data_IF_029191766736
#
_entry.id   IF_029191766736
#
_cell.length_a   1.000
_cell.length_b   1.000
_cell.length_c   1.000
_cell.angle_alpha   90.00
_cell.angle_beta   90.00
_cell.angle_gamma   90.00
#
_symmetry.space_group_name_H-M   'P 1'
#
loop_
_entity.id
_entity.type
_entity.pdbx_description
1 polymer ?
#
# COMPACT_ATOMS: atom_id res chain seq x y z
N UNK A 1 40.86 -10.31 29.35
CA UNK A 1 40.19 -11.45 28.86
C UNK A 1 38.76 -10.00 28.78
N UNK A 2 38.88 -9.62 27.73
CA UNK A 2 37.66 -8.59 26.88
C UNK A 2 37.53 -8.92 25.57
N UNK A 3 36.92 -10.35 24.89
CA UNK A 3 36.46 -10.43 23.32
C UNK A 3 35.70 -9.16 23.19
N UNK A 4 35.90 -8.87 21.80
CA UNK A 4 34.80 -7.87 21.24
C UNK A 4 34.06 -8.28 20.54
N UNK A 5 32.72 -8.16 21.02
CA UNK A 5 31.56 -8.82 20.32
C UNK A 5 31.35 -7.53 18.86
N UNK A 6 32.05 -8.37 17.97
CA UNK A 6 32.40 -7.64 16.47
C UNK A 6 30.74 -8.21 15.79
N UNK A 7 29.74 -6.99 15.67
CA UNK A 7 28.52 -6.98 14.43
C UNK A 7 28.75 -8.09 13.67
N UNK A 8 28.12 -9.14 13.73
CA UNK A 8 28.24 -10.29 12.82
C UNK A 8 27.26 -9.59 11.37
N UNK A 9 28.20 -8.66 10.38
CA UNK A 9 27.29 -8.30 8.93
C UNK A 9 27.19 -9.40 7.98
N UNK A 10 26.28 -9.77 8.25
CA UNK A 10 26.10 -11.53 6.92
C UNK A 10 26.59 -11.13 5.58
N UNK A 11 26.70 -9.74 5.50
CA UNK A 11 26.83 -9.09 4.22
C UNK A 11 28.28 -7.98 3.87
N UNK A 12 28.62 -8.39 5.27
CA UNK A 12 29.91 -6.94 4.89
C UNK A 12 31.18 -7.76 4.31
N UNK A 13 31.54 -8.75 4.16
CA UNK A 13 32.09 -9.78 4.02
C UNK A 13 32.67 -9.70 2.26
N UNK A 14 32.19 -9.44 1.08
CA UNK A 14 32.31 -9.66 -0.16
C UNK A 14 33.63 -9.02 -0.33
N UNK A 15 34.91 -9.83 -0.77
CA UNK A 15 36.04 -9.30 -1.57
C UNK A 15 35.42 -8.25 -2.61
N UNK A 16 36.40 -7.38 -3.40
CA UNK A 16 36.26 -6.53 -4.51
C UNK A 16 35.99 -7.77 -5.85
N UNK A 17 36.80 -8.81 -5.80
CA UNK A 17 36.44 -8.98 -6.76
C UNK A 17 34.93 -9.93 -6.89
N UNK A 18 34.17 -10.48 -5.73
CA UNK A 18 32.96 -10.74 -5.50
C UNK A 18 31.89 -9.87 -5.61
N UNK A 19 32.16 -8.38 -5.00
CA UNK A 19 31.80 -7.07 -5.68
C UNK A 19 31.59 -6.82 -6.92
N UNK A 20 32.34 -6.87 -7.74
CA UNK A 20 32.30 -6.52 -8.96
C UNK A 20 32.29 -7.88 -10.37
N UNK A 21 31.87 -8.96 -9.27
CA UNK A 21 31.47 -10.31 -10.21
C UNK A 21 29.92 -9.68 -9.70
N UNK A 22 29.47 -9.25 -8.70
CA UNK A 22 28.26 -9.41 -8.57
C UNK A 22 27.12 -7.93 -9.55
N UNK A 23 27.93 -7.35 -9.02
CA UNK A 23 27.82 -5.41 -10.25
C UNK A 23 27.57 -6.11 -11.44
N UNK A 24 28.28 -7.25 -12.26
CA UNK A 24 28.57 -7.29 -13.44
C UNK A 24 27.06 -8.57 -13.75
N UNK A 25 26.98 -9.27 -13.22
CA UNK A 25 25.45 -10.05 -12.87
C UNK A 25 24.55 -9.26 -13.11
N UNK A 26 24.79 -8.11 -11.62
CA UNK A 26 23.42 -7.52 -12.00
C UNK A 26 23.19 -6.51 -13.31
N UNK A 27 24.32 -6.39 -13.91
CA UNK A 27 24.45 -5.33 -14.96
C UNK A 27 23.71 -6.17 -16.06
N UNK A 28 24.53 -7.47 -16.28
CA UNK A 28 23.54 -8.12 -17.35
C UNK A 28 21.90 -9.13 -17.66
N UNK A 29 21.69 -8.53 -16.04
CA UNK A 29 20.86 -9.42 -15.46
C UNK A 29 19.43 -7.87 -16.23
N UNK A 30 19.86 -6.79 -15.79
CA UNK A 30 19.19 -5.67 -16.37
C UNK A 30 19.14 -5.26 -17.56
N UNK A 31 20.05 -5.19 -18.29
CA UNK A 31 20.37 -5.54 -19.66
C UNK A 31 19.32 -6.28 -20.70
N UNK A 32 19.09 -7.85 -20.11
CA UNK A 32 18.37 -8.48 -20.64
C UNK A 32 16.81 -8.12 -20.37
N UNK A 33 16.34 -7.87 -18.99
CA UNK A 33 15.24 -7.18 -18.57
C UNK A 33 14.74 -6.10 -19.30
N UNK A 34 15.31 -5.06 -19.93
CA UNK A 34 14.97 -3.77 -20.55
C UNK A 34 15.45 -4.84 -22.22
N UNK A 35 15.98 -5.28 -22.58
CA UNK A 35 15.40 -6.19 -23.92
C UNK A 35 14.34 -6.73 -24.02
N UNK A 36 14.20 -7.10 -23.21
CA UNK A 36 12.36 -8.41 -22.86
C UNK A 36 11.66 -7.48 -22.77
N UNK A 37 11.38 -6.17 -21.93
CA UNK A 37 10.72 -5.22 -21.98
C UNK A 37 10.30 -4.57 -23.52
N UNK A 38 11.21 -4.32 -24.00
CA UNK A 38 11.03 -3.43 -25.44
C UNK A 38 10.45 -4.47 -26.40
N UNK A 39 10.44 -5.86 -26.40
CA UNK A 39 9.50 -7.15 -26.98
C UNK A 39 8.00 -7.29 -26.59
N UNK A 40 8.09 -6.50 -25.31
CA UNK A 40 6.25 -6.96 -24.55
C UNK A 40 5.59 -6.00 -25.44
N UNK A 41 4.25 -6.10 -25.75
CA UNK A 41 3.17 -5.28 -26.06
C UNK A 41 3.00 -4.03 -25.28
N UNK A 42 2.43 -2.93 -25.55
CA UNK A 42 1.96 -1.84 -24.98
C UNK A 42 0.99 -1.59 -24.44
N UNK A 43 -0.09 -2.87 -24.20
CA UNK A 43 -1.46 -2.79 -23.58
C UNK A 43 -1.61 -3.87 -22.39
N UNK A 44 -1.41 -3.38 -20.67
CA UNK A 44 -0.95 -4.65 -20.09
C UNK A 44 -1.89 -5.94 -20.46
N UNK A 45 -3.64 -5.56 -20.76
CA UNK A 45 -4.23 -7.16 -20.87
C UNK A 45 -3.29 -8.06 -21.62
N UNK A 46 -2.93 -7.50 -22.60
CA UNK A 46 -2.27 -8.06 -23.63
C UNK A 46 -0.70 -8.70 -23.22
N UNK A 47 -0.30 -8.74 -22.01
CA UNK A 47 0.56 -9.21 -21.40
C UNK A 47 0.58 -10.70 -20.41
N UNK A 48 1.14 -11.49 -20.45
CA UNK A 48 0.88 -12.17 -18.79
C UNK A 48 1.30 -11.54 -17.48
N UNK A 49 0.43 -11.51 -16.15
CA UNK A 49 0.74 -10.93 -15.41
C UNK A 49 2.17 -10.58 -14.72
N UNK A 50 2.96 -11.89 -14.66
CA UNK A 50 4.22 -11.46 -14.51
C UNK A 50 5.19 -10.79 -15.22
N UNK A 51 4.65 -10.75 -16.64
CA UNK A 51 5.00 -9.40 -17.36
C UNK A 51 4.92 -8.03 -17.47
N UNK A 52 3.60 -8.00 -16.76
CA UNK A 52 3.04 -7.18 -15.95
C UNK A 52 3.80 -6.48 -14.98
N UNK A 53 4.11 -7.25 -14.07
CA UNK A 53 4.60 -6.79 -12.64
C UNK A 53 6.40 -6.65 -13.07
N UNK A 54 6.94 -7.26 -14.23
CA UNK A 54 8.11 -7.03 -14.81
C UNK A 54 8.07 -5.53 -15.37
N UNK A 55 7.30 -4.99 -15.95
CA UNK A 55 6.87 -3.30 -16.50
C UNK A 55 6.89 -2.57 -15.64
N UNK A 56 6.18 -2.86 -14.38
CA UNK A 56 5.88 -1.94 -13.30
C UNK A 56 7.26 -1.80 -12.74
N UNK A 57 7.63 -3.17 -12.42
CA UNK A 57 9.25 -3.07 -11.33
C UNK A 57 10.25 -2.45 -12.11
N UNK A 58 10.02 -2.41 -13.71
CA UNK A 58 11.15 -1.21 -14.01
C UNK A 58 10.72 -0.11 -14.05
N UNK A 59 9.31 0.61 -14.29
CA UNK A 59 9.08 1.51 -14.57
C UNK A 59 8.77 2.32 -13.08
N UNK A 60 8.75 1.82 -12.54
CA UNK A 60 8.24 2.38 -10.77
C UNK A 60 9.76 3.11 -10.15
N UNK A 61 10.91 2.76 -11.24
CA UNK A 61 11.86 3.81 -10.66
C UNK A 61 11.84 5.00 -11.36
N UNK A 62 10.88 5.40 -12.24
CA UNK A 62 10.96 6.85 -13.05
C UNK A 62 9.29 7.73 -13.22
N UNK A 63 8.42 6.82 -13.24
CA UNK A 63 6.75 6.85 -13.12
C UNK A 63 6.27 6.94 -12.00
N UNK A 64 6.21 6.14 -11.44
CA UNK A 64 5.77 6.34 -10.06
C UNK A 64 6.04 6.80 -8.19
N UNK A 65 6.69 7.44 -8.84
CA UNK A 65 7.59 8.38 -7.63
C UNK A 65 6.23 9.11 -7.18
N UNK A 66 5.31 9.45 -7.42
CA UNK A 66 4.61 10.60 -6.59
C UNK A 66 3.09 9.90 -6.45
N UNK A 67 3.01 10.42 -5.30
CA UNK A 67 1.27 9.93 -4.67
C UNK A 67 0.05 10.32 -6.07
N UNK A 68 -0.54 9.37 -6.45
CA UNK A 68 -1.93 10.38 -7.55
C UNK A 68 -3.22 10.65 -6.43
N UNK A 69 -3.96 11.43 -6.92
CA UNK A 69 -5.15 11.70 -6.17
C UNK A 69 -6.28 11.51 -7.10
N UNK A 70 -7.31 11.02 -6.47
CA UNK A 70 -8.73 11.05 -7.55
C UNK A 70 -10.20 11.61 -6.23
N UNK A 71 -10.58 12.66 -6.84
CA UNK A 71 -11.88 13.21 -5.82
C UNK A 71 -13.02 12.32 -5.87
N UNK A 72 -13.86 12.92 -4.70
CA UNK A 72 -15.15 11.95 -4.90
C UNK A 72 -15.29 10.74 -5.49
N UNK A 73 -14.33 9.84 -4.55
CA UNK A 73 -14.62 8.56 -4.92
C UNK A 73 -15.64 8.09 -4.05
N UNK A 74 -15.95 8.42 -3.25
CA UNK A 74 -17.56 8.33 -2.18
C UNK A 74 -18.07 9.43 -2.30
N UNK A 75 -19.24 9.85 -2.24
CA UNK A 75 -20.15 11.08 -2.01
C UNK A 75 -19.88 11.77 -0.09
N UNK A 76 -19.82 12.13 0.13
CA UNK A 76 -20.02 13.07 1.73
C UNK A 76 -21.01 12.05 2.09
N UNK A 77 -22.62 11.96 1.85
CA UNK A 77 -23.49 11.29 2.17
C UNK A 77 -23.31 9.73 2.63
N UNK A 78 -22.31 8.94 1.32
CA UNK A 78 -21.51 7.65 1.67
C UNK A 78 -20.67 7.74 2.20
N UNK A 79 -20.24 8.18 2.71
CA UNK A 79 -19.24 8.50 3.84
C UNK A 79 -19.55 8.67 5.14
N UNK A 80 -20.72 9.57 5.13
CA UNK A 80 -21.56 9.34 6.59
C UNK A 80 -21.96 8.03 6.59
N UNK A 81 -22.89 7.17 5.81
CA UNK A 81 -23.07 6.27 6.13
C UNK A 81 -22.65 5.22 6.45
N UNK A 82 -20.95 4.89 6.27
CA UNK A 82 -19.73 4.76 6.45
C UNK A 82 -19.51 4.87 8.07
N UNK A 83 -19.22 6.03 8.17
CA UNK A 83 -18.81 6.64 9.65
C UNK A 83 -20.22 5.92 10.37
N UNK A 84 -21.31 6.55 10.26
CA UNK A 84 -22.59 5.87 11.26
C UNK A 84 -22.64 4.50 11.85
N UNK A 85 -21.80 3.69 10.63
CA UNK A 85 -21.34 2.33 10.86
C UNK A 85 -20.10 1.97 11.34
N UNK A 86 -19.46 2.51 11.32
CA UNK A 86 -18.10 2.48 12.23
C UNK A 86 -18.20 2.69 13.26
N UNK A 87 -19.06 3.65 13.81
CA UNK A 87 -19.26 4.31 15.24
C UNK A 87 -19.65 2.93 16.21
N UNK A 88 -20.55 2.41 15.09
CA UNK A 88 -21.81 0.86 16.00
C UNK A 88 -20.34 -0.40 16.06
N UNK A 89 -19.45 -0.49 15.43
CA UNK A 89 -19.02 -1.65 15.07
C UNK A 89 -18.06 -1.89 16.50
N UNK A 90 -18.09 -3.19 17.43
CA UNK A 90 -16.82 -3.55 17.78
C UNK A 90 -15.95 -4.16 17.35
N UNK A 91 -14.54 -4.50 18.00
CA UNK A 91 -13.77 -5.47 17.39
C UNK A 91 -13.01 -4.47 16.71
N UNK A 92 -13.08 -3.10 17.04
CA UNK A 92 -11.58 -2.10 17.11
C UNK A 92 -10.11 -2.80 17.63
N UNK A 93 -9.14 -2.85 16.97
CA UNK A 93 -7.93 -3.66 17.72
C UNK A 93 -6.65 -2.87 16.81
N UNK A 94 -5.61 -2.76 17.90
CA UNK A 94 -4.20 -2.47 17.73
C UNK A 94 -3.21 -3.60 17.33
N UNK A 95 -3.48 -4.71 16.73
CA UNK A 95 -2.75 -6.03 16.85
C UNK A 95 -2.31 -6.38 15.66
N UNK A 96 -2.93 -5.86 14.63
CA UNK A 96 -3.16 -6.69 13.31
C UNK A 96 -1.69 -6.60 12.90
N UNK A 97 -1.18 -5.29 12.65
CA UNK A 97 -0.33 -5.11 11.79
C UNK A 97 0.83 -4.70 12.75
N UNK A 98 2.53 -5.68 12.99
CA UNK A 98 3.36 -5.77 13.73
C UNK A 98 4.08 -4.98 13.60
N UNK A 99 4.71 -4.10 12.85
CA UNK A 99 5.44 -3.32 12.58
C UNK A 99 4.84 -1.89 12.60
N UNK A 100 3.67 -1.33 12.13
CA UNK A 100 3.11 -0.25 12.26
C UNK A 100 1.55 -0.80 12.67
N UNK A 101 1.54 -0.73 14.02
CA UNK A 101 -0.26 -1.10 14.63
C UNK A 101 -0.70 0.45 14.33
N UNK A 102 -2.16 -0.15 13.93
CA UNK A 102 -3.28 0.97 13.55
C UNK A 102 -4.58 1.10 15.29
N UNK A 103 -4.75 1.58 14.83
CA UNK A 103 -6.63 1.21 15.83
C UNK A 103 -7.18 0.93 14.34
N UNK A 104 -7.74 -0.05 14.35
CA UNK A 104 -8.42 -0.67 13.02
C UNK A 104 -9.29 -1.85 13.26
N UNK A 105 -9.94 -1.63 11.83
CA UNK A 105 -10.83 -2.90 11.73
C UNK A 105 -11.04 -3.64 10.54
N UNK A 106 -10.76 -4.53 9.85
CA UNK A 106 -11.09 -5.25 8.53
C UNK A 106 -12.52 -4.87 8.37
N UNK A 107 -12.41 -4.84 6.89
CA UNK A 107 -14.32 -4.77 6.90
C UNK A 107 -14.57 -6.31 5.78
N UNK A 108 -13.71 -6.66 5.91
CA UNK A 108 -14.00 -8.41 5.42
C UNK A 108 -14.82 -9.27 6.63
N UNK A 109 -16.50 -9.51 6.16
CA UNK A 109 -17.39 -9.88 7.14
C UNK A 109 -17.91 -9.00 8.34
N UNK A 110 -18.06 -8.32 7.47
CA UNK A 110 -18.63 -7.14 8.41
C UNK A 110 -19.66 -6.51 7.47
N UNK A 111 -21.03 -5.66 8.09
CA UNK A 111 -21.64 -4.66 7.27
C UNK A 111 -21.19 -3.68 6.63
N UNK A 112 -19.40 -3.62 6.49
CA UNK A 112 -19.16 -2.45 5.52
C UNK A 112 -18.33 -3.78 4.46
N UNK A 113 -18.45 -4.71 4.29
CA UNK A 113 -17.87 -5.66 3.25
C UNK A 113 -18.29 -5.35 1.68
N UNK A 114 -19.70 -4.74 1.85
CA UNK A 114 -19.79 -3.94 0.08
C UNK A 114 -19.18 -3.32 -0.06
N UNK A 115 -18.04 -2.30 0.65
CA UNK A 115 -17.27 -1.50 -0.23
C UNK A 115 -16.19 -2.41 -0.69
N UNK A 116 -15.85 -3.19 -0.91
CA UNK A 116 -14.83 -4.35 -1.80
C UNK A 116 -15.44 -3.99 -2.94
N UNK A 117 -16.61 -4.54 -2.97
CA UNK A 117 -17.09 -4.19 -4.78
C UNK A 117 -17.18 -2.90 -5.36
N UNK A 118 -17.30 -1.99 -4.17
CA UNK A 118 -17.76 -0.57 -4.77
C UNK A 118 -16.55 -0.48 -4.76
N UNK A 119 -15.61 -0.37 -4.25
CA UNK A 119 -13.86 0.29 -4.75
C UNK A 119 -13.01 -0.24 -6.07
N UNK A 120 -13.27 -1.74 -5.70
CA UNK A 120 -12.87 -2.79 -7.54
C UNK A 120 -13.89 -2.00 -8.38
N UNK A 121 -14.72 -1.33 -8.13
CA UNK A 121 -15.77 -0.75 -9.09
C UNK A 121 -14.60 0.52 -9.86
N UNK A 122 -15.21 1.32 -8.79
CA UNK A 122 -14.81 2.98 -8.75
C UNK A 122 -13.30 3.30 -9.04
N UNK A 123 -12.36 2.41 -8.32
CA UNK A 123 -10.46 2.59 -7.99
C UNK A 123 -9.75 1.79 -9.03
N UNK A 124 -10.11 0.16 -8.73
CA UNK A 124 -9.09 -0.48 -9.40
C UNK A 124 -8.81 -0.15 -11.22
N UNK A 125 -10.00 0.60 -11.86
CA UNK A 125 -9.60 0.64 -13.05
C UNK A 125 -8.17 1.84 -13.52
N UNK A 126 -8.59 2.66 -12.43
CA UNK A 126 -7.75 4.03 -12.27
C UNK A 126 -6.12 3.33 -12.02
N UNK A 127 -6.25 2.70 -11.10
CA UNK A 127 -5.17 1.69 -10.60
C UNK A 127 -4.31 0.94 -11.99
N UNK A 128 -5.16 -0.03 -12.46
CA UNK A 128 -4.71 -0.61 -13.59
C UNK A 128 -4.39 -0.09 -14.94
N UNK A 129 -5.02 1.12 -15.00
CA UNK A 129 -4.51 2.42 -15.70
C UNK A 129 -2.91 2.78 -15.91
N UNK A 130 -3.06 3.17 -14.39
CA UNK A 130 -1.63 4.24 -13.71
C UNK A 130 -0.90 3.24 -13.69
N UNK A 131 -0.84 2.27 -13.10
CA UNK A 131 0.20 1.10 -12.50
C UNK A 131 0.46 0.14 -13.64
N UNK A 132 -0.21 0.13 -15.09
CA UNK A 132 0.02 -0.95 -16.08
C UNK A 132 -0.64 -2.08 -15.84
N UNK A 133 -1.66 -2.61 -15.36
CA UNK A 133 -2.39 -3.60 -14.66
C UNK A 133 -3.42 -4.21 -15.15
N UNK A 134 -3.88 -4.49 -15.75
CA UNK A 134 -5.55 -5.65 -15.44
C UNK A 134 -6.49 -5.48 -14.70
N UNK A 135 -7.01 -4.01 -14.46
CA UNK A 135 -8.04 -4.03 -13.20
C UNK A 135 -8.60 -5.25 -12.48
N UNK A 136 -9.34 -6.33 -13.50
CA UNK A 136 -10.15 -7.42 -12.83
C UNK A 136 -9.50 -8.65 -13.29
N UNK A 137 -8.07 -8.94 -13.72
CA UNK A 137 -7.77 -9.78 -13.59
C UNK A 137 -6.46 -10.24 -12.62
N UNK A 138 -5.76 -8.72 -12.89
CA UNK A 138 -4.64 -8.76 -12.42
C UNK A 138 -4.64 -8.85 -10.82
N UNK A 139 -5.01 -7.73 -10.86
CA UNK A 139 -5.01 -6.72 -9.23
C UNK A 139 -6.38 -7.53 -8.09
N UNK A 140 -5.95 -7.80 -7.08
CA UNK A 140 -6.75 -8.03 -5.85
C UNK A 140 -6.40 -7.58 -4.51
N UNK A 141 -7.35 -7.42 -3.49
CA UNK A 141 -6.94 -6.54 -1.58
C UNK A 141 -6.25 -7.56 -1.14
N UNK A 142 -4.96 -7.27 -1.14
CA UNK A 142 -4.35 -7.70 0.50
C UNK A 142 -4.90 -8.10 1.65
N UNK A 143 -4.88 -6.38 1.74
CA UNK A 143 -6.10 -6.36 2.96
C UNK A 143 -7.13 -4.83 2.57
N UNK A 144 -7.98 -4.88 3.42
CA UNK A 144 -8.80 -3.60 3.41
C UNK A 144 -9.31 -3.40 4.57
N UNK A 145 -9.48 -2.02 5.15
CA UNK A 145 -9.60 -2.23 6.71
C UNK A 145 -9.58 -0.36 6.74
N UNK A 146 -10.27 -0.02 7.91
CA UNK A 146 -10.89 1.04 8.41
C UNK A 146 -9.87 1.35 9.48
N UNK A 147 -9.11 2.36 9.75
CA UNK A 147 -8.17 3.29 10.64
C UNK A 147 -8.73 4.08 11.31
N UNK A 148 -8.97 4.25 12.87
CA UNK A 148 -9.42 5.16 13.25
C UNK A 148 -8.10 6.32 14.36
N UNK A 149 -8.35 7.52 13.71
CA UNK A 149 -7.04 8.25 14.76
C UNK A 149 -8.09 9.35 15.76
N UNK A 150 -7.64 9.59 16.76
CA UNK A 150 -8.42 10.15 18.26
C UNK A 150 -7.00 11.19 18.37
N UNK A 151 -7.19 12.31 19.12
CA UNK A 151 -6.54 13.30 19.52
C UNK A 151 -6.16 12.51 21.36
N UNK A 152 -7.01 11.60 21.32
CA UNK A 152 -6.89 11.06 23.01
C UNK A 152 -6.25 10.09 22.66
N UNK A 153 -6.16 9.34 21.91
CA UNK A 153 -5.14 8.20 21.61
C UNK A 153 -4.36 8.07 20.43
N UNK A 154 -4.18 7.34 19.61
CA UNK A 154 -3.46 6.81 18.32
C UNK A 154 -3.76 8.28 17.25
N UNK A 155 -2.77 9.15 17.17
CA UNK A 155 -2.92 10.25 16.54
C UNK A 155 -2.53 10.62 15.38
N UNK A 156 -1.75 9.59 14.73
CA UNK A 156 -1.39 9.63 13.54
C UNK A 156 -0.33 8.49 13.36
N UNK A 157 0.38 7.85 12.66
CA UNK A 157 1.44 7.02 12.25
C UNK A 157 2.49 7.06 11.89
N UNK A 158 3.99 6.60 12.45
CA UNK A 158 5.33 6.98 11.69
C UNK A 158 5.39 6.89 10.32
N UNK A 159 6.54 7.12 9.85
CA UNK A 159 7.12 7.14 8.56
C UNK A 159 7.26 5.42 8.18
N UNK A 160 6.58 5.45 7.16
CA UNK A 160 6.72 3.88 6.86
C UNK A 160 6.50 3.45 5.33
N UNK A 161 6.88 2.36 4.86
CA UNK A 161 6.50 1.78 3.50
C UNK A 161 5.45 0.55 3.87
N UNK A 162 4.66 0.37 2.62
CA UNK A 162 3.47 -0.55 3.17
C UNK A 162 4.47 -2.15 2.26
N UNK A 163 3.97 -2.94 2.60
CA UNK A 163 4.02 -4.66 2.59
C UNK A 163 3.14 -5.05 1.43
N UNK A 164 3.01 -4.24 0.15
CA UNK A 164 1.88 -4.72 -0.70
C UNK A 164 2.69 -4.05 -2.19
N UNK A 165 2.02 -4.33 -3.11
CA UNK A 165 2.22 -3.82 -4.38
C UNK A 165 2.10 -1.89 -4.77
N UNK A 166 0.55 -1.35 -3.97
CA UNK A 166 -0.42 -0.32 -3.97
C UNK A 166 -0.57 0.22 -2.75
N UNK A 167 -0.93 1.33 -2.38
CA UNK A 167 -1.34 1.40 -1.10
C UNK A 167 -2.47 2.38 -1.88
N UNK A 168 -3.63 2.50 -0.75
CA UNK A 168 -4.81 3.76 -1.37
C UNK A 168 -5.28 4.28 0.27
N UNK A 169 -5.32 5.32 0.84
CA UNK A 169 -6.48 5.60 1.55
C UNK A 169 -7.30 6.97 1.26
N UNK A 170 -8.50 6.64 1.75
CA UNK A 170 -9.36 7.48 1.51
C UNK A 170 -10.53 8.40 2.78
N UNK A 171 -10.35 9.51 2.68
CA UNK A 171 -10.78 9.92 3.77
C UNK A 171 -12.55 9.93 4.36
N UNK A 172 -12.49 9.32 5.21
CA UNK A 172 -13.99 9.17 5.79
C UNK A 172 -14.73 10.83 6.75
N UNK A 173 -13.94 10.72 7.71
CA UNK A 173 -13.96 12.21 8.30
C UNK A 173 -14.42 13.32 7.52
N UNK A 174 -15.33 14.55 8.04
CA UNK A 174 -15.17 15.92 7.48
C UNK A 174 -14.30 16.33 8.07
N UNK A 175 -13.37 17.10 7.18
CA UNK A 175 -11.89 18.11 8.06
C UNK A 175 -12.60 18.56 8.90
N UNK A 176 -13.96 19.32 9.21
CA UNK A 176 -14.30 20.03 9.97
C UNK A 176 -14.28 19.38 11.43
N UNK A 177 -14.33 17.94 11.34
CA UNK A 177 -14.20 17.11 12.50
C UNK A 177 -12.66 16.87 13.71
N UNK A 178 -11.91 17.32 12.97
CA UNK A 178 -10.52 17.21 13.26
C UNK A 178 -9.64 18.18 13.09
N UNK A 179 -8.66 18.52 13.42
CA UNK A 179 -7.59 19.31 13.16
C UNK A 179 -6.28 18.88 13.26
N UNK A 180 -5.46 19.14 11.90
CA UNK A 180 -4.23 18.67 11.40
C UNK A 180 -4.14 16.97 10.45
N UNK A 181 -3.44 16.29 10.95
CA UNK A 181 -3.71 15.35 9.93
C UNK A 181 -2.99 15.39 8.67
N UNK A 182 -3.54 14.39 7.78
CA UNK A 182 -2.98 14.54 6.19
C UNK A 182 -2.44 13.03 6.02
N UNK A 183 -1.55 13.07 4.79
CA UNK A 183 -0.51 11.98 4.43
C UNK A 183 0.75 12.58 4.33
N UNK A 184 1.69 12.45 5.03
CA UNK A 184 3.36 13.07 4.62
C UNK A 184 3.60 12.01 3.23
N UNK A 185 4.53 12.58 2.29
CA UNK A 185 5.18 11.50 1.46
C UNK A 185 6.13 12.27 1.44
N UNK A 186 7.04 11.28 1.29
CA UNK A 186 8.54 11.69 1.46
C UNK A 186 9.09 12.86 0.19
N UNK A 187 8.48 11.93 -0.92
CA UNK A 187 8.60 12.13 -2.66
C UNK A 187 8.42 13.31 -3.01
N UNK A 188 7.54 14.06 -2.73
CA UNK A 188 6.98 15.48 -2.41
C UNK A 188 7.02 16.60 -1.14
N UNK A 189 7.85 16.01 -0.11
CA UNK A 189 7.90 16.66 0.58
C UNK A 189 6.86 17.22 1.41
N UNK A 190 5.71 16.85 1.24
CA UNK A 190 4.40 17.46 1.65
C UNK A 190 3.20 16.41 2.12
N UNK A 191 2.48 17.41 2.74
CA UNK A 191 1.03 16.80 3.68
C UNK A 191 -0.09 16.77 2.22
N UNK A 192 0.08 15.33 1.85
CA UNK A 192 -1.60 15.52 1.21
C UNK A 192 -2.96 15.49 1.87
N UNK A 193 -3.40 16.60 1.66
CA UNK A 193 -4.90 17.15 2.36
C UNK A 193 -5.89 16.69 1.57
N UNK A 194 -6.50 15.58 1.95
CA UNK A 194 -8.20 15.54 1.26
C UNK A 194 -9.36 15.89 1.68
N UNK A 195 -10.53 16.11 1.19
CA UNK A 195 -11.81 16.68 1.31
C UNK A 195 -12.54 15.12 1.44
N UNK A 196 -13.76 15.10 2.06
CA UNK A 196 -14.39 13.85 2.31
C UNK A 196 -14.85 13.11 1.16
N UNK A 197 -14.26 11.71 1.20
CA UNK A 197 -14.64 11.23 0.34
C UNK A 197 -13.59 11.02 -0.65
N UNK A 198 -12.59 11.62 -0.98
CA UNK A 198 -11.70 11.74 -1.76
C UNK A 198 -10.86 10.65 -1.71
N UNK A 199 -9.60 10.21 -2.50
CA UNK A 199 -8.60 9.21 -2.29
C UNK A 199 -7.42 9.27 -2.94
N UNK A 200 -6.34 9.45 -1.93
CA UNK A 200 -5.02 9.35 -2.06
C UNK A 200 -4.40 7.48 -2.77
N UNK A 201 -3.53 7.23 -3.49
CA UNK A 201 -3.40 6.51 -4.42
C UNK A 201 -1.71 6.62 -4.53
N UNK A 202 -0.67 5.67 -4.01
CA UNK A 202 0.38 5.41 -4.64
C UNK A 202 1.09 4.42 -4.29
N UNK A 203 2.42 3.94 -4.97
CA UNK A 203 3.33 2.55 -4.70
C UNK A 203 3.53 2.23 -3.84
N UNK A 204 3.28 1.59 -3.12
CA UNK A 204 3.30 1.00 -1.35
C UNK A 204 5.04 1.04 -0.87
N UNK A 205 5.93 1.27 -1.88
CA UNK A 205 7.36 1.69 -1.78
C UNK A 205 7.33 3.30 -1.11
N UNK A 206 6.87 4.14 -1.68
CA UNK A 206 6.97 5.65 -1.03
C UNK A 206 7.10 5.52 0.49
N UNK A 207 7.67 5.68 1.00
CA UNK A 207 7.91 6.42 2.48
C UNK A 207 6.66 7.50 3.01
N UNK A 208 5.35 7.07 3.76
CA UNK A 208 4.96 8.09 4.10
C UNK A 208 4.48 7.77 5.26
N UNK A 209 3.98 9.10 6.04
CA UNK A 209 3.72 9.30 7.53
C UNK A 209 2.17 9.83 7.49
N UNK A 210 2.01 9.08 8.10
CA UNK A 210 0.31 9.78 8.92
C UNK A 210 0.35 10.74 9.98
N UNK A 211 0.08 11.68 9.63
CA UNK A 211 0.47 13.45 9.93
C UNK A 211 -0.36 13.17 11.56
N UNK A 212 0.02 13.83 12.80
CA UNK A 212 -0.91 13.56 14.02
C UNK A 212 -2.11 14.38 13.70
N UNK A 213 -2.90 13.78 14.16
CA UNK A 213 -4.53 15.08 14.81
C UNK A 213 -4.31 15.33 16.03
N UNK A 214 -4.81 16.68 16.56
CA UNK A 214 -4.70 17.66 17.09
C UNK A 214 -5.76 17.60 18.30
N UNK A 215 -7.34 17.58 17.15
CA UNK A 215 -8.63 17.61 17.85
C UNK A 215 -9.16 16.58 16.93
N UNK A 216 -9.99 15.87 18.33
CA UNK A 216 -11.50 15.10 17.28
C UNK A 216 -10.58 13.57 16.93
N UNK A 217 -11.65 13.23 15.43
CA UNK A 217 -11.69 12.40 15.37
C UNK A 217 -11.73 11.72 13.67
N UNK A 218 -10.08 11.54 13.45
CA UNK A 218 -10.20 11.08 12.01
C UNK A 218 -10.52 9.47 11.46
N UNK A 219 -10.93 9.20 10.77
CA UNK A 219 -11.25 7.78 9.91
C UNK A 219 -11.07 7.99 8.46
N UNK A 220 -10.25 6.71 8.30
CA UNK A 220 -9.74 6.93 7.26
C UNK A 220 -10.21 5.33 6.62
N UNK A 221 -10.59 4.69 5.16
CA UNK A 221 -10.67 3.80 4.78
C UNK A 221 -9.19 3.29 4.34
N UNK A 222 -8.35 2.25 4.67
CA UNK A 222 -7.62 1.94 3.79
C UNK A 222 -7.11 0.70 3.27
N UNK A 223 -6.49 0.35 1.72
CA UNK A 223 -6.72 -1.07 0.96
C UNK A 223 -5.22 -0.75 0.47
N UNK A 224 -4.88 -2.16 0.89
CA UNK A 224 -3.66 -2.49 0.05
C UNK A 224 -3.50 -3.75 -0.69
N UNK A 225 -3.04 -3.41 -1.83
CA UNK A 225 -3.64 -4.01 -3.12
C UNK A 225 -2.39 -4.64 -3.60
N UNK A 226 -2.70 -5.76 -4.24
CA UNK A 226 -1.27 -6.81 -5.11
C UNK A 226 -1.70 -7.64 -5.88
N UNK A 227 -1.29 -8.25 -6.72
CA UNK A 227 -1.33 -9.25 -7.53
C UNK A 227 -2.30 -10.54 -7.37
N UNK A 228 -3.01 -10.70 -8.12
CA UNK A 228 -3.83 -12.07 -7.53
C UNK A 228 -2.58 -13.22 -7.16
N UNK A 229 -1.88 -13.96 -8.35
CA UNK A 229 -0.77 -14.81 -7.86
C UNK A 229 0.18 -14.71 -6.79
N UNK A 230 0.51 -13.27 -6.23
CA UNK A 230 1.21 -13.03 -4.95
C UNK A 230 0.44 -13.53 -3.94
N UNK A 231 -1.34 -13.15 -3.46
CA UNK A 231 -1.73 -13.73 -2.88
C UNK A 231 -2.13 -14.64 -3.02
N UNK A 232 -2.09 -15.24 -3.48
CA UNK A 232 -2.41 -16.87 -3.72
C UNK A 232 -1.32 -17.89 -3.13
N UNK A 233 -0.06 -17.40 -3.74
CA UNK A 233 1.03 -17.72 -3.33
C UNK A 233 1.27 -17.69 -1.75
N UNK A 234 1.29 -16.19 -1.03
CA UNK A 234 0.64 -15.98 0.45
C UNK A 234 0.29 -17.12 1.31
N UNK A 235 -1.41 -17.31 0.63
CA UNK A 235 -2.47 -18.07 0.97
C UNK A 235 -1.92 -19.46 1.28
N UNK A 236 -1.22 -20.10 0.00
CA UNK A 236 -0.54 -21.34 0.47
C UNK A 236 0.62 -21.58 0.70
N UNK A 237 1.34 -20.57 0.93
CA UNK A 237 2.44 -20.69 2.19
C UNK A 237 1.90 -20.64 3.89
N UNK A 238 0.83 -19.79 3.88
CA UNK A 238 0.33 -20.37 5.53
C UNK A 238 -0.60 -21.25 5.88
N UNK A 239 -1.12 -21.90 4.56
CA UNK A 239 -2.03 -22.90 5.17
C UNK A 239 -0.70 -24.02 5.13
N UNK A 240 0.48 -23.66 4.17
CA UNK A 240 1.69 -25.05 4.27
C UNK A 240 2.44 -25.02 5.27
N UNK A 241 2.75 -24.13 6.44
CA UNK A 241 3.06 -23.40 7.93
C UNK A 241 1.92 -23.69 8.83
N UNK A 242 0.89 -24.04 8.45
CA UNK A 242 -0.08 -24.33 9.73
C UNK A 242 -0.50 -25.97 9.58
N UNK A 243 -0.15 -26.70 8.74
CA UNK A 243 -0.42 -28.41 8.49
C UNK A 243 1.17 -28.85 8.79
N UNK A 244 2.19 -28.22 9.65
CA UNK A 244 3.88 -28.50 10.09
C UNK A 244 3.39 -28.36 11.60
#
# INVERSE_FOLDING_TARGET
>A
MAEDDSSFSLFDDLTADEQALNQKRQQCMREKAIERLQQLPREPCRRSLQENRLVFSHARQDRFQFPQKTTQLFTPAECNGILDTCRKMVGWTTQRHSAFPTTDIPIKGTALAYLVDMIKQRLFPMLGDHFGFDACRDLAFRDIFIVKYSASSQRGLQAHTDGCLMSFNVLLSHPDDFDGGGTWFESIDSVVQLAQGDCVYHDARIMHQGIDITRGERYILVGFVDTVDTITKDARAIRDRQHK
#
